data_IF_303170488817
#
_entry.id   IF_303170488817
#
_cell.length_a   1.000
_cell.length_b   1.000
_cell.length_c   1.000
_cell.angle_alpha   90.00
_cell.angle_beta   90.00
_cell.angle_gamma   90.00
#
_symmetry.space_group_name_H-M   'P 1'
#
loop_
_entity.id
_entity.type
_entity.pdbx_description
1 polymer ?
#
# COMPACT_ATOMS: atom_id res chain seq x y z
N UNK A 1 -13.28 -5.30 -4.36
CA UNK A 1 -13.62 -6.80 -4.42
C UNK A 1 -13.56 -6.61 -2.66
N UNK A 2 -13.14 -6.74 -1.67
CA UNK A 2 -12.80 -6.81 -0.21
C UNK A 2 -14.26 -6.28 0.66
N UNK A 3 -13.73 -4.81 0.41
CA UNK A 3 -14.71 -4.02 1.40
C UNK A 3 -16.20 -3.58 1.12
N UNK A 4 -16.29 -4.03 -0.43
CA UNK A 4 -17.50 -3.52 -0.72
C UNK A 4 -18.28 -4.86 -1.16
N UNK A 5 -17.48 -5.64 -1.62
CA UNK A 5 -18.07 -6.95 -2.58
C UNK A 5 -18.18 -8.26 -1.70
N UNK A 6 -17.27 -7.93 -0.74
CA UNK A 6 -16.82 -9.09 -0.30
C UNK A 6 -16.65 -10.29 -0.47
N UNK A 7 -15.31 -9.66 -1.38
CA UNK A 7 -14.66 -10.67 -3.06
C UNK A 7 -13.26 -11.12 -1.77
N UNK A 8 -12.95 -12.59 -1.49
CA UNK A 8 -11.85 -12.88 -1.15
C UNK A 8 -10.33 -12.57 -2.28
N UNK A 9 -9.65 -11.71 -1.78
CA UNK A 9 -8.61 -11.20 -2.46
C UNK A 9 -7.17 -12.20 -1.88
N UNK A 10 -7.47 -13.33 -1.28
CA UNK A 10 -6.19 -14.44 -1.58
C UNK A 10 -6.67 -15.09 -2.72
N UNK A 11 -7.65 -14.99 -3.12
CA UNK A 11 -8.51 -16.29 -4.35
C UNK A 11 -7.31 -16.06 -5.68
N UNK A 12 -6.42 -15.79 -6.39
CA UNK A 12 -5.83 -15.78 -7.72
C UNK A 12 -6.96 -15.58 -8.83
N UNK A 13 -8.13 -16.13 -8.71
CA UNK A 13 -9.06 -15.94 -9.85
C UNK A 13 -9.98 -14.75 -9.72
N UNK A 14 -10.21 -14.04 -7.92
CA UNK A 14 -10.29 -12.92 -7.58
C UNK A 14 -9.66 -11.89 -8.23
N UNK A 15 -8.27 -11.94 -8.07
CA UNK A 15 -6.95 -11.11 -8.45
C UNK A 15 -6.98 -10.43 -9.68
N UNK A 16 -6.69 -11.76 -10.82
CA UNK A 16 -7.20 -11.91 -12.19
C UNK A 16 -8.39 -11.09 -12.75
N UNK A 17 -9.39 -11.31 -12.08
CA UNK A 17 -10.70 -10.22 -12.20
C UNK A 17 -10.58 -9.06 -12.37
N UNK A 18 -9.75 -8.37 -10.88
CA UNK A 18 -9.45 -7.16 -10.58
C UNK A 18 -8.80 -6.36 -11.83
N UNK A 19 -7.96 -7.53 -12.31
CA UNK A 19 -6.65 -6.71 -12.94
C UNK A 19 -7.27 -6.32 -14.61
N UNK A 20 -8.17 -7.10 -15.05
CA UNK A 20 -9.03 -6.93 -16.21
C UNK A 20 -10.35 -6.13 -15.98
N UNK A 21 -10.55 -5.97 -14.91
CA UNK A 21 -11.43 -4.49 -14.20
C UNK A 21 -10.71 -3.28 -14.73
N UNK A 22 -9.94 -3.58 -14.48
CA UNK A 22 -8.52 -1.69 -14.38
C UNK A 22 -7.80 -1.62 -15.65
N UNK A 23 -7.90 -2.81 -16.60
CA UNK A 23 -7.11 -2.90 -17.22
C UNK A 23 -5.52 -3.36 -17.60
N UNK A 24 -4.84 -4.28 -16.18
CA UNK A 24 -3.75 -4.73 -16.15
C UNK A 24 -4.00 -5.86 -16.95
N UNK A 25 -2.71 -6.28 -17.31
CA UNK A 25 -3.08 -8.03 -17.82
C UNK A 25 -3.01 -8.68 -17.25
N UNK A 26 -3.17 -9.72 -16.69
CA UNK A 26 -3.83 -10.46 -15.38
C UNK A 26 -2.83 -12.10 -15.53
N UNK A 27 -2.03 -12.37 -16.30
CA UNK A 27 -0.94 -13.18 -16.98
C UNK A 27 0.12 -12.85 -16.54
N UNK A 28 0.38 -11.47 -16.96
CA UNK A 28 1.56 -10.65 -16.33
C UNK A 28 2.10 -10.34 -14.82
N UNK A 29 0.64 -10.23 -14.25
CA UNK A 29 0.07 -9.70 -13.25
C UNK A 29 0.58 -10.92 -12.32
N UNK A 30 -0.14 -12.16 -12.40
CA UNK A 30 0.22 -13.08 -11.62
C UNK A 30 1.70 -13.92 -12.27
N UNK A 31 2.46 -13.66 -13.20
CA UNK A 31 3.90 -14.00 -13.13
C UNK A 31 4.67 -12.97 -12.61
N UNK A 32 4.38 -11.99 -12.22
CA UNK A 32 5.21 -10.56 -11.83
C UNK A 32 5.09 -11.25 -9.94
N UNK A 33 3.67 -11.16 -9.41
CA UNK A 33 3.59 -11.55 -7.74
C UNK A 33 4.23 -12.43 -7.65
N UNK A 34 4.94 -13.63 -8.38
CA UNK A 34 5.38 -14.75 -8.04
C UNK A 34 6.66 -14.58 -8.21
N UNK A 35 7.17 -13.70 -8.75
CA UNK A 35 8.99 -13.37 -8.75
C UNK A 35 9.80 -12.93 -7.45
N UNK A 36 10.64 -13.50 -7.41
CA UNK A 36 11.39 -13.30 -6.06
C UNK A 36 11.67 -11.73 -5.79
N UNK A 37 12.10 -10.95 -7.33
CA UNK A 37 12.14 -9.45 -6.99
C UNK A 37 11.33 -8.38 -6.30
N UNK A 38 9.98 -9.24 -6.88
CA UNK A 38 8.62 -8.57 -6.38
C UNK A 38 8.26 -8.66 -4.93
N UNK A 39 8.77 -9.86 -4.25
CA UNK A 39 8.21 -10.32 -2.99
C UNK A 39 8.92 -10.02 -2.34
N UNK A 40 10.62 -9.58 -2.26
CA UNK A 40 11.69 -9.13 -1.88
C UNK A 40 11.13 -7.38 -1.32
N UNK A 41 11.24 -7.02 -2.76
CA UNK A 41 10.50 -5.49 -2.51
C UNK A 41 9.60 -4.77 -1.08
N UNK A 42 8.61 -5.84 -1.25
CA UNK A 42 7.34 -6.27 -0.24
C UNK A 42 8.02 -6.19 1.11
N UNK A 43 8.96 -6.97 1.13
CA UNK A 43 9.28 -7.39 2.42
C UNK A 43 10.50 -6.23 2.79
N UNK A 44 10.98 -5.77 1.71
CA UNK A 44 11.91 -4.90 2.27
C UNK A 44 11.12 -3.36 2.48
N UNK A 45 9.97 -3.35 1.81
CA UNK A 45 8.98 -1.42 2.34
C UNK A 45 8.44 -2.19 3.33
N UNK A 46 8.33 -3.75 3.82
CA UNK A 46 7.50 -3.80 5.71
C UNK A 46 8.79 -3.24 6.34
N UNK A 47 9.90 -3.88 5.56
CA UNK A 47 11.14 -3.42 7.08
C UNK A 47 11.36 -2.36 7.26
N UNK A 48 11.12 -1.30 6.42
CA UNK A 48 11.60 0.06 5.93
C UNK A 48 10.21 0.65 7.26
N UNK A 49 9.36 0.70 7.43
CA UNK A 49 7.90 1.01 7.70
C UNK A 49 8.37 0.19 9.36
N UNK A 50 8.85 -0.59 9.52
CA UNK A 50 9.08 -0.99 10.91
C UNK A 50 10.68 -0.26 11.45
N UNK A 51 11.40 -0.30 10.81
CA UNK A 51 12.45 0.60 11.04
C UNK A 51 12.20 1.68 11.46
N UNK A 52 11.57 2.72 10.64
CA UNK A 52 11.01 3.97 11.25
C UNK A 52 9.57 4.44 12.25
N UNK A 53 9.50 3.10 12.74
CA UNK A 53 8.49 2.79 14.19
C UNK A 53 7.09 2.86 13.39
N UNK A 54 6.77 2.32 12.29
CA UNK A 54 5.54 2.07 12.03
C UNK A 54 5.19 1.13 13.12
N UNK A 55 3.91 0.52 13.24
CA UNK A 55 3.07 -0.36 14.03
C UNK A 55 2.02 -0.91 13.82
N UNK A 56 1.48 -0.16 12.77
CA UNK A 56 -0.32 -0.62 12.45
C UNK A 56 -0.47 0.14 11.01
N UNK A 57 -1.58 0.28 10.55
CA UNK A 57 -1.97 0.25 8.88
C UNK A 57 -3.59 1.14 9.60
N UNK A 58 -3.42 2.57 8.34
CA UNK A 58 -2.07 3.12 7.56
C UNK A 58 -1.17 3.94 8.54
N UNK A 59 -0.23 3.71 8.15
CA UNK A 59 0.54 4.67 8.99
C UNK A 59 1.43 5.79 7.87
N UNK A 60 1.37 7.37 7.73
CA UNK A 60 1.99 7.97 7.26
C UNK A 60 3.14 8.48 7.53
N UNK A 61 4.21 8.94 6.79
CA UNK A 61 5.27 9.73 6.82
C UNK A 61 5.19 11.30 6.28
N UNK A 62 5.78 12.40 6.88
CA UNK A 62 5.81 13.48 6.22
C UNK A 62 7.23 14.00 6.87
N UNK A 63 8.21 13.79 5.77
CA UNK A 63 9.85 13.84 6.05
C UNK A 63 10.20 13.09 7.10
N UNK A 64 10.67 12.95 8.39
CA UNK A 64 10.73 12.46 9.28
C UNK A 64 9.59 12.22 10.77
N UNK A 65 8.37 12.98 10.33
CA UNK A 65 7.08 12.84 11.19
C UNK A 65 6.45 11.47 10.63
N UNK A 66 5.74 10.91 11.76
CA UNK A 66 5.26 9.98 11.90
C UNK A 66 3.89 10.44 12.20
N UNK A 67 2.74 9.87 11.34
CA UNK A 67 1.01 9.62 12.04
C UNK A 67 0.78 8.26 12.01
N UNK A 68 0.01 8.03 12.91
CA UNK A 68 -0.71 6.83 13.14
C UNK A 68 -2.32 7.26 12.69
N UNK A 69 -3.03 6.37 11.40
CA UNK A 69 -4.17 6.16 12.12
C UNK A 69 -4.95 7.17 10.72
N UNK A 70 -6.30 6.72 9.87
CA UNK A 70 -7.10 6.99 9.32
C UNK A 70 -7.85 8.57 9.84
N UNK A 71 -7.74 8.78 10.72
CA UNK A 71 -8.19 9.96 11.51
C UNK A 71 -7.14 11.00 11.99
N UNK A 72 -5.71 10.94 11.29
CA UNK A 72 -4.92 11.85 10.83
C UNK A 72 -4.70 12.35 9.81
N UNK A 73 -5.25 12.06 8.79
CA UNK A 73 -5.20 12.81 7.65
C UNK A 73 -4.84 13.91 7.05
N UNK A 74 -5.79 15.30 8.41
CA UNK A 74 -5.64 16.26 8.24
C UNK A 74 -4.85 17.22 8.83
N UNK A 75 -3.89 16.22 9.62
CA UNK A 75 -2.97 16.71 9.96
C UNK A 75 -1.60 15.89 9.11
N UNK A 76 -2.03 15.20 8.20
CA UNK A 76 -0.73 14.76 7.33
C UNK A 76 -0.73 15.67 6.10
N UNK A 77 -2.06 16.52 6.10
CA UNK A 77 -1.87 17.76 4.65
C UNK A 77 -1.90 18.89 5.64
N UNK A 78 -1.55 19.33 6.67
CA UNK A 78 -1.21 19.93 7.19
C UNK A 78 0.44 20.16 7.08
N UNK A 79 0.66 18.85 7.23
CA UNK A 79 2.69 18.59 7.49
C UNK A 79 2.80 18.75 6.04
N UNK A 80 2.35 18.58 4.87
CA UNK A 80 2.55 18.61 3.59
C UNK A 80 2.84 19.98 3.28
N UNK A 81 1.48 20.94 3.83
CA UNK A 81 1.46 22.31 3.41
C UNK A 81 2.26 22.78 3.65
N UNK A 82 2.72 22.76 5.26
CA UNK A 82 4.04 23.57 5.83
C UNK A 82 5.62 23.00 5.39
N UNK A 83 6.04 22.05 4.56
CA UNK A 83 6.96 21.70 4.19
C UNK A 83 7.49 21.82 2.36
N UNK A 84 6.20 22.18 2.25
CA UNK A 84 5.97 22.74 0.49
C UNK A 84 6.08 24.52 0.69
N UNK A 85 6.00 25.30 2.05
CA UNK A 85 6.30 26.66 2.04
C UNK A 85 7.62 27.07 2.78
N UNK A 86 8.49 25.94 2.92
CA UNK A 86 9.84 26.09 3.63
C UNK A 86 10.63 25.77 2.25
#
# INVERSE_FOLDING_TARGET
AYFTRQEDISQDAVLASICREVGIDADAFAEGIAQAVIKDALKANTDEAIARGAFGSPTFFVASDMYFGNDRIDLVRSAVLRGRAA
#
